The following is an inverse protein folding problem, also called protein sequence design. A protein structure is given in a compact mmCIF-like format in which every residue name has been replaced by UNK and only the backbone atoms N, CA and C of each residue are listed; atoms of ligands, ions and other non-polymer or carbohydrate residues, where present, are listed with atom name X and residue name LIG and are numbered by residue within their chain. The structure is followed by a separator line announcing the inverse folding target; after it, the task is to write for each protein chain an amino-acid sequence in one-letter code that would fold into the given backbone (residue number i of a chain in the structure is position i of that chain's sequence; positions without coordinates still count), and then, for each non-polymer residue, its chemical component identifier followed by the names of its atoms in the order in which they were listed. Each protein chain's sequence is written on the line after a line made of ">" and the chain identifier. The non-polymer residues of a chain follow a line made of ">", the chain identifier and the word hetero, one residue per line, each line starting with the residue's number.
data_IF_101208403523
#
_entry.id   IF_101208403523
#
_cell.length_a   1.000
_cell.length_b   1.000
_cell.length_c   1.000
_cell.angle_alpha   90.00
_cell.angle_beta   90.00
_cell.angle_gamma   90.00
#
_symmetry.space_group_name_H-M   'P 1'
#
loop_
_entity.id
_entity.type
_entity.pdbx_description
1 polymer ?
#
# COMPACT_ATOMS: atom_id res chain seq x y z
N UNK A 1 -14.73 19.21 20.95
CA UNK A 1 -14.54 19.74 19.75
C UNK A 1 -13.85 18.40 18.94
N UNK A 2 -14.95 17.88 17.99
CA UNK A 2 -14.26 17.01 17.41
C UNK A 2 -13.46 17.08 16.07
N UNK A 3 -12.27 16.29 16.14
CA UNK A 3 -11.14 16.93 15.37
C UNK A 3 -11.40 16.18 14.00
N UNK A 4 -11.47 16.92 13.19
CA UNK A 4 -11.40 16.40 11.58
C UNK A 4 -9.96 15.03 11.59
N UNK A 5 -10.46 14.76 10.66
CA UNK A 5 -9.62 13.46 10.30
C UNK A 5 -9.89 13.65 8.45
N UNK A 6 -8.32 13.89 8.30
CA UNK A 6 -8.19 13.52 6.71
C UNK A 6 -7.43 12.07 6.12
N UNK A 7 -8.13 11.02 5.61
CA UNK A 7 -7.23 10.10 5.52
C UNK A 7 -6.87 9.74 3.75
N UNK A 8 -6.11 8.73 3.59
CA UNK A 8 -6.17 8.16 2.11
C UNK A 8 -6.43 7.04 1.94
N UNK A 9 -7.27 6.21 1.24
CA UNK A 9 -7.71 4.95 1.28
C UNK A 9 -7.57 4.50 -0.10
N UNK A 10 -6.55 3.20 -0.21
CA UNK A 10 -6.40 2.37 -1.53
C UNK A 10 -6.48 1.35 -1.18
N UNK A 11 -6.69 0.93 -2.39
CA UNK A 11 -7.07 -0.91 -2.60
C UNK A 11 -6.04 -1.55 -4.15
N UNK A 12 -6.20 -2.93 -4.57
CA UNK A 12 -5.76 -3.57 -5.63
C UNK A 12 -4.40 -2.43 -6.44
N UNK A 13 -3.46 -2.03 -5.87
CA UNK A 13 -2.52 -0.94 -6.42
C UNK A 13 -2.19 -2.49 -7.53
N UNK A 14 -2.02 -3.63 -7.73
CA UNK A 14 -1.15 -4.88 -8.20
C UNK A 14 0.08 -4.13 -8.92
N UNK A 15 0.60 -3.49 -7.70
CA UNK A 15 1.96 -3.59 -8.66
C UNK A 15 2.70 -4.89 -9.31
N UNK A 16 3.19 -4.62 -10.49
CA UNK A 16 4.10 -5.59 -11.09
C UNK A 16 3.12 -6.45 -11.91
N UNK A 17 1.81 -6.13 -12.10
CA UNK A 17 0.98 -7.08 -12.43
C UNK A 17 1.01 -6.83 -14.46
N UNK A 18 1.33 -7.94 -15.06
CA UNK A 18 1.39 -8.22 -16.48
C UNK A 18 0.24 -7.82 -16.84
N UNK A 19 0.12 -7.20 -18.03
CA UNK A 19 -1.00 -6.83 -19.05
C UNK A 19 -1.07 -8.19 -20.41
N UNK A 20 -0.61 -9.65 -20.05
CA UNK A 20 0.01 -10.47 -20.96
C UNK A 20 -1.31 -10.56 -21.94
N UNK A 21 -2.28 -10.08 -21.93
CA UNK A 21 -3.60 -10.57 -23.13
C UNK A 21 -3.22 -9.20 -23.80
N UNK A 22 -3.21 -7.81 -23.12
CA UNK A 22 -2.80 -6.93 -24.39
C UNK A 22 -1.30 -7.20 -24.86
N UNK A 23 -0.16 -7.61 -24.67
CA UNK A 23 0.94 -7.42 -24.86
C UNK A 23 0.95 -8.42 -26.46
N UNK A 24 -0.22 -9.45 -26.30
CA UNK A 24 -0.31 -10.06 -27.71
C UNK A 24 -1.13 -9.09 -28.63
N UNK A 25 -1.64 -8.13 -28.30
CA UNK A 25 -2.47 -6.95 -29.39
C UNK A 25 -1.22 -5.73 -29.71
N UNK A 26 -1.10 -5.29 -28.77
CA UNK A 26 0.10 -4.54 -28.62
C UNK A 26 1.34 -4.13 -27.57
N UNK A 27 2.08 -4.62 -27.78
CA UNK A 27 3.24 -4.82 -26.76
C UNK A 27 3.81 -2.81 -26.28
N UNK A 28 3.37 -2.02 -27.29
CA UNK A 28 3.40 -0.59 -26.61
C UNK A 28 2.30 0.04 -25.74
N UNK A 29 0.82 -0.75 -25.95
CA UNK A 29 -0.05 -0.28 -25.00
C UNK A 29 0.26 -0.92 -23.61
N UNK A 30 0.58 -2.49 -23.71
CA UNK A 30 1.07 -3.33 -22.58
C UNK A 30 2.09 -2.26 -21.67
N UNK A 31 3.15 -1.71 -22.18
CA UNK A 31 4.36 -1.47 -21.77
C UNK A 31 3.68 0.12 -20.93
N UNK A 32 2.85 0.63 -22.02
CA UNK A 32 2.25 2.13 -21.14
C UNK A 32 1.07 1.90 -20.06
N UNK A 33 0.74 0.58 -20.08
CA UNK A 33 0.13 0.29 -18.68
C UNK A 33 0.58 0.05 -17.30
N UNK A 34 1.86 -0.88 -17.76
CA UNK A 34 2.48 -1.33 -17.02
C UNK A 34 3.36 0.12 -15.94
N UNK A 35 3.58 1.64 -16.90
CA UNK A 35 4.25 2.16 -16.73
C UNK A 35 3.16 3.38 -15.59
N UNK A 36 1.76 3.21 -16.13
CA UNK A 36 0.86 3.96 -15.69
C UNK A 36 0.65 3.21 -14.36
N UNK A 37 0.75 2.22 -14.11
CA UNK A 37 0.58 1.43 -12.85
C UNK A 37 0.91 2.31 -11.63
N UNK A 38 2.25 2.23 -11.59
CA UNK A 38 3.93 2.71 -11.15
C UNK A 38 3.31 4.31 -11.09
N UNK A 39 2.94 5.08 -12.23
CA UNK A 39 3.23 6.57 -12.15
C UNK A 39 1.53 7.33 -10.99
N UNK A 40 0.36 6.13 -10.89
CA UNK A 40 -1.19 6.12 -10.04
C UNK A 40 0.03 6.29 -8.77
N UNK A 41 0.51 4.95 -8.92
CA UNK A 41 1.17 5.21 -7.29
C UNK A 41 1.61 6.09 -6.93
N UNK A 42 2.89 6.78 -7.57
CA UNK A 42 3.61 8.22 -7.00
C UNK A 42 2.48 9.01 -7.10
N UNK A 43 1.75 8.94 -7.86
CA UNK A 43 0.41 10.51 -7.95
C UNK A 43 -0.53 10.08 -6.10
N UNK A 44 -0.57 8.99 -5.93
CA UNK A 44 -1.39 8.71 -4.58
C UNK A 44 -0.28 8.63 -3.68
N UNK A 45 0.92 8.85 -3.32
CA UNK A 45 1.96 9.22 -2.53
C UNK A 45 2.18 11.10 -2.44
N UNK A 46 2.62 11.27 -3.46
CA UNK A 46 2.30 12.93 -3.91
C UNK A 46 0.93 13.51 -3.17
N UNK A 47 -0.42 12.99 -3.60
CA UNK A 47 -1.19 13.41 -3.05
C UNK A 47 -1.54 13.45 -1.79
N UNK A 48 -1.60 12.30 -0.96
CA UNK A 48 -1.12 11.97 0.46
C UNK A 48 -0.16 12.95 1.13
N UNK A 49 1.11 13.62 0.29
CA UNK A 49 2.03 14.57 1.05
C UNK A 49 1.59 16.07 0.89
N UNK A 50 1.33 16.38 -0.16
CA UNK A 50 0.42 17.58 -0.62
C UNK A 50 -0.85 18.02 0.22
N UNK A 51 -1.51 17.08 0.30
CA UNK A 51 -3.04 17.56 1.08
C UNK A 51 -2.72 17.08 3.07
N UNK A 52 -1.75 16.91 3.42
CA UNK A 52 -1.02 16.63 4.96
C UNK A 52 -2.13 15.74 5.22
N UNK A 53 -2.17 14.24 4.76
CA UNK A 53 -3.61 13.43 5.44
C UNK A 53 -3.27 13.15 6.56
N UNK A 54 -3.58 12.96 7.41
CA UNK A 54 -3.52 11.63 8.80
C UNK A 54 -3.04 10.43 8.83
N UNK A 55 -3.04 9.68 7.83
CA UNK A 55 -2.90 8.24 7.89
C UNK A 55 -3.17 7.95 6.15
N UNK A 56 -2.38 7.31 6.13
CA UNK A 56 -3.25 6.21 4.49
C UNK A 56 -3.53 4.82 5.03
N UNK A 57 -3.92 4.04 4.23
CA UNK A 57 -5.33 3.03 4.37
C UNK A 57 -4.97 2.35 3.37
N UNK A 58 -4.30 0.85 3.06
CA UNK A 58 -4.06 -0.05 1.64
C UNK A 58 -5.04 -0.96 2.36
N UNK A 59 -6.13 -1.34 1.30
CA UNK A 59 -6.39 -2.03 1.66
C UNK A 59 -6.78 -3.93 0.65
N UNK A 60 -5.07 -4.65 0.75
CA UNK A 60 -5.02 -5.36 -0.09
C UNK A 60 -4.33 -5.64 -1.04
N UNK A 61 -3.66 -6.45 -2.02
CA UNK A 61 -3.78 -6.33 -3.32
C UNK A 61 -2.87 -5.28 -3.64
N UNK A 62 -1.57 -5.12 -3.10
CA UNK A 62 -0.59 -4.19 -3.19
C UNK A 62 0.42 -4.58 -4.82
N UNK A 63 0.97 -6.13 -4.75
CA UNK A 63 1.20 -6.73 -5.54
C UNK A 63 0.60 -7.62 -6.07
N UNK A 64 0.68 -7.97 -7.64
CA UNK A 64 0.57 -9.89 -7.88
C UNK A 64 1.93 -10.40 -7.64
N UNK A 65 1.82 -10.85 -6.17
CA UNK A 65 3.15 -11.30 -5.46
C UNK A 65 3.61 -12.63 -6.28
N UNK A 66 3.40 -13.03 -7.32
CA UNK A 66 3.65 -14.23 -8.09
C UNK A 66 4.82 -13.81 -9.16
N UNK A 67 4.54 -12.45 -9.42
CA UNK A 67 5.27 -11.91 -10.52
C UNK A 67 5.80 -10.40 -10.27
N UNK A 68 5.27 -9.21 -9.51
CA UNK A 68 6.21 -8.59 -9.03
C UNK A 68 7.85 -8.78 -8.83
N UNK A 69 8.23 -7.97 -9.79
CA UNK A 69 9.83 -7.79 -9.58
C UNK A 69 10.41 -7.00 -8.37
N UNK A 70 11.56 -7.25 -8.03
CA UNK A 70 12.61 -6.63 -7.18
C UNK A 70 12.38 -5.12 -7.25
N UNK A 71 12.25 -4.63 -8.27
CA UNK A 71 11.82 -3.35 -8.90
C UNK A 71 10.32 -2.56 -8.22
N UNK A 72 9.63 -3.66 -8.11
CA UNK A 72 8.50 -3.03 -7.81
C UNK A 72 8.16 -2.88 -6.20
N UNK A 73 8.87 -3.68 -6.00
CA UNK A 73 8.78 -3.96 -4.20
C UNK A 73 9.77 -2.75 -3.59
N UNK A 74 11.13 -2.64 -4.83
CA UNK A 74 11.61 -1.55 -4.26
C UNK A 74 11.32 0.37 -4.28
N UNK A 75 10.06 0.24 -5.36
CA UNK A 75 9.13 1.10 -5.30
C UNK A 75 8.50 1.43 -4.59
N UNK A 76 7.87 0.40 -4.48
CA UNK A 76 6.81 0.93 -3.19
C UNK A 76 7.44 0.83 -1.81
N UNK A 77 8.26 0.35 -0.95
CA UNK A 77 9.14 0.48 -0.08
C UNK A 77 9.30 2.12 -0.20
N UNK A 78 9.71 3.12 -1.29
CA UNK A 78 10.70 4.10 -1.39
C UNK A 78 9.44 4.89 -1.15
N UNK A 79 7.96 4.34 -1.26
CA UNK A 79 6.86 5.55 -1.25
C UNK A 79 6.39 5.41 0.03
N UNK A 80 6.53 4.33 0.70
CA UNK A 80 6.22 4.07 2.47
C UNK A 80 7.44 5.01 2.99
N UNK A 81 8.56 4.78 2.41
CA UNK A 81 9.41 5.86 3.21
C UNK A 81 9.16 6.99 3.05
N UNK A 82 8.54 7.38 1.98
CA UNK A 82 8.33 9.51 1.25
C UNK A 82 6.97 9.84 2.28
N UNK A 83 6.38 8.75 2.65
CA UNK A 83 5.42 8.83 3.40
C UNK A 83 5.73 8.81 4.66
N UNK A 84 6.66 8.22 5.32
CA UNK A 84 7.25 8.16 6.99
C UNK A 84 8.19 9.59 6.99
N UNK A 85 8.79 9.91 5.80
CA UNK A 85 9.29 11.21 6.01
C UNK A 85 8.84 12.59 6.50
N UNK A 86 7.11 12.43 5.65
CA UNK A 86 6.67 13.40 6.22
C UNK A 86 5.54 12.98 7.03
N UNK A 87 5.88 12.15 8.21
CA UNK A 87 5.10 11.82 9.55
C UNK A 87 3.99 11.04 9.34
N UNK A 88 3.66 10.78 8.05
CA UNK A 88 2.29 9.91 7.70
C UNK A 88 2.42 8.89 8.19
N UNK A 89 2.00 7.98 9.11
CA UNK A 89 1.73 6.40 9.53
C UNK A 89 0.79 5.79 8.17
N UNK A 90 0.69 4.76 7.28
CA UNK A 90 0.45 3.50 6.59
C UNK A 90 -0.08 2.75 7.58
N UNK A 91 -1.38 2.32 7.24
CA UNK A 91 -2.10 0.81 7.93
C UNK A 91 -2.84 0.11 7.01
N UNK A 92 -2.18 -1.16 6.39
CA UNK A 92 -2.36 -1.61 5.10
C UNK A 92 -2.71 -3.34 6.23
N UNK A 93 -3.11 -3.89 5.26
CA UNK A 93 -3.83 -5.49 5.08
C UNK A 93 -2.74 -6.10 4.06
N UNK A 94 -3.18 -7.70 4.02
CA UNK A 94 -2.68 -8.30 2.70
C UNK A 94 -3.81 -8.74 1.85
N UNK A 95 -3.66 -8.98 0.82
CA UNK A 95 -4.80 -9.16 0.02
C UNK A 95 -4.88 -11.18 -0.69
N UNK A 96 -5.57 -11.46 -1.20
CA UNK A 96 -5.21 -13.10 -1.98
C UNK A 96 -4.53 -12.66 -3.34
N UNK A 97 -4.09 -11.42 -3.77
CA UNK A 97 -2.96 -11.77 -4.75
C UNK A 97 -1.64 -11.92 -4.07
N UNK A 98 -1.44 -10.55 -2.92
CA UNK A 98 -0.27 -10.76 -2.14
C UNK A 98 -0.33 -11.22 -0.52
N UNK A 99 -0.60 -12.65 -0.37
CA UNK A 99 -1.11 -13.24 0.80
C UNK A 99 0.11 -13.15 2.20
N UNK A 100 -0.31 -13.07 3.23
CA UNK A 100 0.61 -12.80 4.24
C UNK A 100 2.40 -14.21 3.86
N UNK A 101 1.55 -15.21 3.73
CA UNK A 101 2.66 -15.56 3.54
C UNK A 101 3.63 -15.03 2.25
N UNK A 102 3.75 -14.40 1.31
CA UNK A 102 4.10 -13.93 0.11
C UNK A 102 5.18 -12.88 1.13
N UNK A 103 4.57 -12.37 1.96
CA UNK A 103 5.01 -11.07 2.79
C UNK A 103 6.13 -11.61 3.78
N UNK A 104 6.09 -12.46 4.31
CA UNK A 104 7.32 -13.74 4.91
C UNK A 104 8.16 -13.99 3.94
N UNK A 105 8.15 -13.95 2.96
CA UNK A 105 9.38 -14.41 2.65
C UNK A 105 9.93 -13.49 1.74
N UNK A 106 9.57 -12.14 1.95
CA UNK A 106 9.92 -10.76 1.30
C UNK A 106 11.68 -10.61 1.82
N UNK A 107 12.55 -10.06 1.48
CA UNK A 107 13.35 -9.58 1.67
C UNK A 107 13.59 -7.95 2.37
N UNK A 108 12.57 -7.80 1.88
CA UNK A 108 12.10 -5.98 2.52
C UNK A 108 10.96 -6.14 4.22
N UNK A 109 12.46 -5.48 5.18
CA UNK A 109 11.55 -5.25 6.14
C UNK A 109 10.71 -3.64 6.23
N UNK A 110 9.59 -3.97 6.74
CA UNK A 110 8.59 -2.76 6.44
C UNK A 110 9.06 -1.51 7.36
N UNK A 111 9.05 -0.40 6.86
CA UNK A 111 9.39 0.80 7.47
C UNK A 111 8.86 1.55 8.87
N UNK A 112 9.38 1.98 9.65
CA UNK A 112 8.68 2.10 11.04
C UNK A 112 7.28 2.39 11.03
N UNK A 113 6.91 3.18 9.78
CA UNK A 113 5.72 4.26 9.50
C UNK A 113 4.65 3.30 9.23
N UNK A 114 5.11 2.05 8.69
CA UNK A 114 4.02 1.34 8.64
C UNK A 114 3.35 0.26 9.21
N UNK A 115 2.01 -0.01 9.62
CA UNK A 115 1.59 -1.41 10.42
C UNK A 115 0.57 -1.80 9.32
N UNK A 116 1.58 -3.48 9.45
CA UNK A 116 0.44 -4.52 8.86
C UNK A 116 -0.52 -5.00 9.91
N UNK A 117 -1.29 -4.90 9.54
CA UNK A 117 -2.84 -5.97 10.46
C UNK A 117 -2.49 -7.19 10.25
N UNK A 118 -3.00 -7.99 11.56
CA UNK A 118 -2.84 -9.22 10.90
C UNK A 118 -3.82 -9.99 10.25
N UNK A 119 -3.51 -11.22 9.56
CA UNK A 119 -4.16 -12.04 8.83
C UNK A 119 -4.96 -13.22 9.20
N UNK A 120 -4.63 -13.82 10.89
CA UNK A 120 -5.31 -14.82 11.11
C UNK A 120 -6.21 -14.63 12.01
N UNK A 121 -5.82 -13.62 12.63
CA UNK A 121 -7.30 -12.56 13.28
C UNK A 121 -6.90 -11.19 13.51
N UNK A 122 -8.69 -10.69 13.73
CA UNK A 122 -8.74 -9.14 13.26
C UNK A 122 -7.97 -8.48 14.19
N UNK A 123 -7.49 -7.63 13.31
CA UNK A 123 -5.81 -6.37 13.61
C UNK A 123 -6.77 -5.21 14.22
N UNK A 124 -6.33 -4.78 15.11
CA UNK A 124 -6.84 -3.14 15.71
C UNK A 124 -5.27 -2.40 15.89
N UNK A 125 -5.44 -1.33 15.36
CA UNK A 125 -4.26 0.25 15.55
C UNK A 125 -5.58 1.29 16.30
N UNK A 126 -4.19 1.74 17.46
CA UNK A 126 -5.47 3.07 17.96
C UNK A 126 -4.35 4.13 17.14
N UNK A 127 -4.83 5.22 16.43
CA UNK A 127 -4.35 6.00 15.66
C UNK A 127 -5.04 7.45 16.91
N UNK A 128 -3.81 8.27 17.15
CA UNK A 128 -3.64 9.09 17.95
C UNK A 128 -3.98 10.53 17.28
N UNK A 129 -3.87 11.79 17.30
CA UNK A 129 -3.59 12.83 16.61
C UNK A 129 -3.26 13.74 17.64
N UNK A 130 -2.54 14.25 17.53
CA UNK A 130 -1.51 15.56 18.34
C UNK A 130 -2.12 14.79 20.38
N UNK A 131 -1.38 13.87 20.33
CA UNK A 131 -1.08 13.16 21.57
C UNK A 131 -2.64 12.66 22.01
N UNK A 132 -3.95 12.68 21.34
CA UNK A 132 -4.78 12.13 21.50
C UNK A 132 -5.70 11.36 21.12
N UNK A 133 -6.05 9.86 21.50
CA UNK A 133 -7.09 9.13 21.02
C UNK A 133 -8.21 9.69 19.79
N UNK A 134 -7.51 9.24 18.22
CA UNK A 134 -8.52 10.29 17.19
C UNK A 134 -9.68 8.86 16.41
N UNK A 135 -9.33 7.66 16.13
CA UNK A 135 -9.82 6.66 15.53
C UNK A 135 -9.32 5.22 15.75
N UNK A 136 -9.90 4.51 15.85
CA UNK A 136 -9.74 3.09 15.98
C UNK A 136 -9.41 2.25 14.12
N UNK A 137 -8.52 2.09 13.55
CA UNK A 137 -7.93 1.32 12.73
C UNK A 137 -7.79 -0.37 12.63
N UNK A 138 -8.78 -1.38 12.05
CA UNK A 138 -9.39 -1.83 11.85
C UNK A 138 -9.47 -2.37 10.76
N UNK A 139 -8.48 -3.93 10.89
CA UNK A 139 -8.62 -5.22 9.28
C UNK A 139 -8.55 -6.33 10.04
N UNK A 140 -8.67 -6.95 8.70
CA UNK A 140 -7.91 -8.63 8.62
C UNK A 140 -7.13 -8.62 7.30
N UNK A 141 -6.33 -9.08 7.25
CA UNK A 141 -5.30 -9.68 5.96
C UNK A 141 -5.99 -10.51 5.60
N UNK A 142 -5.60 -11.16 4.14
CA UNK A 142 -5.57 -12.88 3.60
C UNK A 142 -4.36 -13.40 4.06
N UNK A 143 -4.31 -14.42 4.42
CA UNK A 143 -3.39 -15.79 5.20
C UNK A 143 -2.81 -16.23 3.60
N UNK A 144 -3.52 -17.11 3.32
CA UNK A 144 -2.89 -17.90 2.25
C UNK A 144 -4.11 -17.60 1.08
#
# INVERSE_FOLDING_TARGET
>A
MTKSLTFLHSADLHLGAPFRGLAQVSELWAARLIQAIAESFDRMIDAAVKRQVDFVVIAGDIFDASRASYGDYLHFFEGMRTLGAAGIPVYMITGNHDPFTSWQQSMFALPDNVRMLAADHPGFELFEKDGQPACIIAGRGYYN
#
